data_IF_100568150516
#
_entry.id   IF_100568150516
#
_cell.length_a   1.000
_cell.length_b   1.000
_cell.length_c   1.000
_cell.angle_alpha   90.00
_cell.angle_beta   90.00
_cell.angle_gamma   90.00
#
_symmetry.space_group_name_H-M   'P 1'
#
loop_
_entity.id
_entity.type
_entity.pdbx_description
1 polymer ?
#
# COMPACT_ATOMS: atom_id res chain seq x y z
N UNK A 1 -4.21 -20.10 65.66
CA UNK A 1 -3.61 -20.19 64.36
C UNK A 1 -4.62 -19.88 63.60
N UNK A 2 -4.05 -18.98 62.86
CA UNK A 2 -5.04 -17.87 61.35
C UNK A 2 -5.43 -18.53 60.76
N UNK A 3 -6.13 -19.31 60.03
CA UNK A 3 -6.17 -19.72 58.49
C UNK A 3 -6.47 -18.75 58.09
N UNK A 4 -5.26 -18.30 57.25
CA UNK A 4 -5.64 -17.16 55.90
C UNK A 4 -6.89 -17.64 55.07
N UNK A 5 -8.19 -17.01 54.85
CA UNK A 5 -9.11 -17.94 53.98
C UNK A 5 -8.16 -18.04 52.05
N UNK A 6 -7.81 -18.51 51.54
CA UNK A 6 -6.77 -18.71 50.41
C UNK A 6 -8.13 -18.62 49.22
N UNK A 7 -9.42 -18.37 49.90
CA UNK A 7 -10.93 -18.26 48.91
C UNK A 7 -10.95 -16.82 47.68
N UNK A 8 -10.70 -15.88 49.10
CA UNK A 8 -10.72 -14.41 48.67
C UNK A 8 -9.70 -13.76 48.00
N UNK A 9 -8.37 -14.71 48.03
CA UNK A 9 -7.34 -13.95 47.46
C UNK A 9 -7.34 -14.66 45.88
N UNK A 10 -7.74 -15.37 46.34
CA UNK A 10 -8.12 -16.12 44.27
C UNK A 10 -9.05 -15.09 43.86
N UNK A 11 -10.24 -14.81 44.26
CA UNK A 11 -11.15 -14.01 43.40
C UNK A 11 -10.40 -12.34 43.43
N UNK A 12 -9.94 -12.26 44.25
CA UNK A 12 -9.04 -10.78 43.74
C UNK A 12 -8.15 -10.41 42.54
N UNK A 13 -7.29 -11.59 42.50
CA UNK A 13 -6.19 -11.74 41.39
C UNK A 13 -7.15 -12.13 40.16
N UNK A 14 -7.77 -12.63 40.20
CA UNK A 14 -8.92 -13.03 39.01
C UNK A 14 -9.30 -11.66 38.36
N UNK A 15 -10.22 -10.85 39.08
CA UNK A 15 -10.49 -9.81 38.95
C UNK A 15 -9.91 -8.25 38.57
N UNK A 16 -8.60 -8.61 39.18
CA UNK A 16 -7.55 -7.82 38.87
C UNK A 16 -7.11 -7.76 37.43
N UNK A 17 -6.76 -8.88 37.20
CA UNK A 17 -6.60 -9.66 35.75
C UNK A 17 -7.72 -9.31 34.32
N UNK A 18 -8.97 -9.11 34.79
CA UNK A 18 -9.54 -9.02 33.72
C UNK A 18 -10.23 -7.32 33.84
N UNK A 19 -10.00 -6.64 34.72
CA UNK A 19 -9.69 -5.04 34.97
C UNK A 19 -8.58 -4.86 33.81
N UNK A 20 -7.32 -5.59 34.23
CA UNK A 20 -6.27 -5.00 32.99
C UNK A 20 -6.44 -5.66 31.45
N UNK A 21 -7.03 -6.84 31.61
CA UNK A 21 -7.66 -6.96 29.86
C UNK A 21 -8.67 -6.10 29.26
N UNK A 22 -9.33 -5.64 30.07
CA UNK A 22 -10.62 -4.62 29.63
C UNK A 22 -9.47 -3.11 29.30
N UNK A 23 -9.47 -3.10 29.98
CA UNK A 23 -8.05 -1.86 30.15
C UNK A 23 -7.18 -1.69 28.80
N UNK A 24 -6.39 -2.75 28.32
CA UNK A 24 -5.72 -3.25 27.34
C UNK A 24 -6.87 -3.07 26.15
N UNK A 25 -7.81 -3.54 26.37
CA UNK A 25 -8.76 -3.54 24.93
C UNK A 25 -9.41 -2.02 24.65
N UNK A 26 -9.79 -1.61 25.74
CA UNK A 26 -9.86 -0.17 26.08
C UNK A 26 -8.71 1.00 25.12
N UNK A 27 -7.60 0.40 25.62
CA UNK A 27 -6.29 1.68 24.74
C UNK A 27 -6.10 0.99 23.30
N UNK A 28 -6.37 0.10 23.03
CA UNK A 28 -6.63 -0.94 21.53
C UNK A 28 -7.82 -0.22 20.85
N UNK A 29 -8.86 0.11 21.73
CA UNK A 29 -9.97 0.79 20.96
C UNK A 29 -9.84 2.02 20.31
N UNK A 30 -9.35 2.60 21.84
CA UNK A 30 -9.58 4.17 21.56
C UNK A 30 -8.09 4.54 20.65
N UNK A 31 -7.09 3.89 20.69
CA UNK A 31 -6.01 4.11 19.74
C UNK A 31 -6.50 3.75 18.03
N UNK A 32 -7.93 3.59 17.88
CA UNK A 32 -8.50 3.30 16.65
C UNK A 32 -9.39 4.69 16.54
N UNK A 33 -9.94 5.33 17.47
CA UNK A 33 -11.11 6.13 17.48
C UNK A 33 -10.71 7.57 16.57
N UNK A 34 -9.54 8.09 16.67
CA UNK A 34 -9.19 9.29 15.50
C UNK A 34 -8.87 8.86 14.10
N UNK A 35 -9.46 8.18 13.43
CA UNK A 35 -9.42 7.84 12.24
C UNK A 35 -9.42 8.75 11.15
N UNK A 36 -8.37 9.49 11.19
CA UNK A 36 -8.15 10.70 10.22
C UNK A 36 -9.59 10.67 8.71
N UNK A 37 -10.28 11.24 8.78
CA UNK A 37 -11.19 10.65 7.21
C UNK A 37 -10.17 11.31 5.78
N UNK A 38 -10.16 10.26 5.00
CA UNK A 38 -9.49 10.63 3.47
C UNK A 38 -9.51 11.15 2.79
N UNK A 39 -9.04 12.79 2.04
CA UNK A 39 -9.52 13.50 1.43
C UNK A 39 -9.56 13.06 0.29
N UNK A 40 -9.08 11.70 -0.82
CA UNK A 40 -9.36 11.31 -1.97
C UNK A 40 -9.34 10.13 -1.63
N UNK A 41 -9.91 8.82 -2.27
CA UNK A 41 -10.29 7.52 -2.66
C UNK A 41 -10.45 7.02 -3.78
N UNK A 42 -9.47 5.73 -4.38
CA UNK A 42 -9.35 5.37 -5.63
C UNK A 42 -9.32 3.64 -4.99
N UNK A 43 -10.16 3.43 -6.71
CA UNK A 43 -10.45 1.44 -6.03
C UNK A 43 -9.79 1.11 -7.60
N UNK A 44 -8.41 0.26 -7.23
CA UNK A 44 -6.97 -0.03 -8.11
C UNK A 44 -7.97 -1.57 -7.78
N UNK A 45 -8.37 -1.64 -9.39
CA UNK A 45 -9.15 -3.55 -9.96
C UNK A 45 -7.92 -3.55 -10.84
N UNK A 46 -7.43 -5.49 -10.59
CA UNK A 46 -6.58 -5.88 -11.25
C UNK A 46 -7.00 -6.30 -12.02
N UNK A 47 -6.07 -6.15 -13.35
CA UNK A 47 -6.58 -7.05 -14.47
C UNK A 47 -6.16 -8.26 -14.32
N UNK A 48 -7.17 -9.32 -15.16
CA UNK A 48 -6.98 -10.79 -14.98
C UNK A 48 -5.30 -11.39 -15.68
N UNK A 49 -5.15 -10.45 -16.27
CA UNK A 49 -3.66 -11.06 -17.32
C UNK A 49 -2.51 -9.87 -16.79
N UNK A 50 -1.63 -10.89 -16.04
CA UNK A 50 -0.34 -10.30 -15.30
C UNK A 50 0.47 -10.38 -16.74
N UNK A 51 1.37 -9.50 -17.21
CA UNK A 51 2.09 -9.16 -17.72
C UNK A 51 3.21 -10.65 -17.71
N UNK A 52 4.12 -11.01 -19.11
CA UNK A 52 5.71 -11.92 -18.69
C UNK A 52 6.25 -11.16 -17.76
N UNK A 53 6.76 -10.07 -17.78
CA UNK A 53 7.23 -9.24 -16.42
C UNK A 53 6.69 -9.12 -15.48
N UNK A 54 5.80 -10.03 -15.23
CA UNK A 54 5.01 -9.75 -13.26
C UNK A 54 4.24 -8.52 -12.97
N UNK A 55 4.09 -7.83 -13.76
CA UNK A 55 3.29 -6.60 -13.62
C UNK A 55 1.98 -7.26 -13.48
N UNK A 56 0.76 -6.63 -12.53
CA UNK A 56 -0.18 -6.44 -12.27
C UNK A 56 -0.75 -5.07 -13.36
N UNK A 57 -1.54 -4.71 -14.18
CA UNK A 57 -2.06 -4.03 -14.72
C UNK A 57 -3.42 -3.99 -13.86
N UNK A 58 -3.29 -2.95 -13.48
CA UNK A 58 -4.72 -2.06 -12.54
C UNK A 58 -5.71 -1.26 -13.75
N UNK A 59 -6.70 -1.00 -13.68
CA UNK A 59 -8.05 0.19 -13.45
C UNK A 59 -8.40 1.13 -12.32
N UNK A 60 -7.54 1.99 -12.30
CA UNK A 60 -7.80 2.91 -11.36
C UNK A 60 -9.01 3.86 -11.45
N UNK A 61 -10.13 3.38 -10.29
CA UNK A 61 -11.41 3.68 -10.60
C UNK A 61 -11.82 5.00 -9.44
N UNK A 62 -12.70 5.84 -9.76
CA UNK A 62 -12.93 6.75 -8.64
C UNK A 62 -13.81 5.68 -7.31
N UNK A 63 -13.73 6.50 -6.16
CA UNK A 63 -14.32 5.88 -5.19
C UNK A 63 -15.59 4.81 -4.91
N UNK A 64 -16.38 5.50 -6.02
CA UNK A 64 -17.96 4.11 -6.05
C UNK A 64 -17.56 3.33 -6.99
N UNK A 65 -16.29 3.62 -8.04
CA UNK A 65 -16.34 2.58 -9.18
C UNK A 65 -17.03 2.19 -9.93
N UNK A 66 -17.64 3.48 -10.20
CA UNK A 66 -18.21 3.80 -11.56
C UNK A 66 -17.28 4.53 -12.85
N UNK A 67 -16.61 5.05 -12.41
CA UNK A 67 -15.80 6.09 -13.53
C UNK A 67 -14.24 5.57 -13.46
N UNK A 68 -13.98 5.16 -14.45
CA UNK A 68 -12.66 5.06 -14.85
C UNK A 68 -11.52 6.47 -14.76
N UNK A 69 -10.93 6.25 -14.19
CA UNK A 69 -10.07 7.86 -14.24
C UNK A 69 -8.30 7.55 -14.74
N UNK A 70 -7.99 6.50 -14.72
CA UNK A 70 -6.59 6.02 -14.94
C UNK A 70 -6.21 4.48 -15.45
N UNK A 71 -5.54 4.14 -15.92
CA UNK A 71 -5.24 2.53 -16.20
C UNK A 71 -3.72 2.48 -16.51
N UNK A 72 -2.89 1.71 -15.30
CA UNK A 72 -1.64 1.52 -15.38
C UNK A 72 -1.38 -0.22 -16.62
N UNK A 73 -0.58 0.23 -17.02
CA UNK A 73 -0.55 -0.84 -18.35
C UNK A 73 1.01 -1.10 -18.35
N UNK A 74 1.22 -2.28 -18.82
CA UNK A 74 2.89 -2.59 -19.00
C UNK A 74 2.92 -2.85 -20.48
N UNK A 75 4.57 -2.40 -20.27
CA UNK A 75 4.13 -2.15 -22.10
C UNK A 75 5.36 -3.59 -22.35
N UNK A 76 4.74 -4.33 -23.86
CA UNK A 76 5.29 -5.69 -23.71
C UNK A 76 6.96 -5.94 -23.95
N UNK A 77 7.30 -4.34 -24.80
CA UNK A 77 9.06 -4.30 -24.79
C UNK A 77 9.85 -3.67 -24.16
N UNK A 78 9.49 -3.19 -23.19
CA UNK A 78 10.19 -3.25 -22.01
C UNK A 78 9.62 -2.96 -20.64
N UNK A 79 10.49 -3.16 -19.85
CA UNK A 79 10.48 -3.29 -17.88
C UNK A 79 9.45 -1.83 -17.94
N UNK A 80 8.49 -1.83 -18.22
CA UNK A 80 7.83 -0.03 -18.53
C UNK A 80 6.77 -0.25 -17.89
N UNK A 81 5.74 0.42 -16.91
CA UNK A 81 4.73 1.01 -16.82
C UNK A 81 4.21 2.24 -16.98
N UNK A 82 3.36 2.17 -17.16
CA UNK A 82 2.69 3.25 -18.21
C UNK A 82 1.30 3.90 -17.15
N UNK A 83 0.43 4.73 -17.24
CA UNK A 83 -0.08 5.13 -16.42
C UNK A 83 -1.23 6.23 -17.60
N UNK A 84 -2.09 5.89 -18.12
CA UNK A 84 -2.99 6.14 -19.01
C UNK A 84 -3.87 6.68 -18.06
N UNK A 85 -4.63 8.24 -18.34
CA UNK A 85 -5.30 8.96 -18.18
C UNK A 85 -6.81 8.64 -19.15
N UNK A 86 -7.65 9.19 -18.19
CA UNK A 86 -9.24 8.82 -18.62
C UNK A 86 -9.82 10.23 -18.80
N UNK A 87 -10.73 10.59 -19.91
CA UNK A 87 -10.77 9.67 -20.84
C UNK A 87 -10.13 9.80 -21.97
N UNK A 88 -9.27 11.22 -22.20
CA UNK A 88 -8.28 11.35 -22.91
C UNK A 88 -7.43 10.02 -23.52
N UNK A 89 -6.81 9.29 -22.76
CA UNK A 89 -6.20 7.84 -23.16
C UNK A 89 -4.77 8.70 -23.70
N UNK A 90 -3.96 9.89 -22.92
CA UNK A 90 -3.25 10.06 -23.19
C UNK A 90 -2.20 9.65 -21.59
N UNK A 91 -1.03 9.27 -22.12
CA UNK A 91 0.17 8.57 -20.83
C UNK A 91 0.69 9.49 -20.20
N UNK A 92 0.18 10.08 -19.41
CA UNK A 92 0.77 11.05 -18.24
C UNK A 92 2.13 10.73 -17.17
N UNK A 93 1.72 9.63 -17.74
CA UNK A 93 3.29 8.71 -16.48
C UNK A 93 3.70 7.63 -16.66
N UNK A 94 5.53 7.45 -16.94
CA UNK A 94 5.60 5.97 -16.60
C UNK A 94 6.47 5.37 -15.71
N UNK A 95 6.92 4.98 -15.38
CA UNK A 95 7.85 4.00 -14.67
C UNK A 95 8.73 2.62 -15.29
N UNK A 96 10.11 2.70 -15.24
CA UNK A 96 10.67 2.48 -15.92
C UNK A 96 11.90 1.94 -14.82
N UNK A 97 11.89 0.27 -14.77
CA UNK A 97 13.61 -0.34 -13.59
C UNK A 97 14.03 -1.05 -14.47
N UNK A 98 15.22 -2.00 -13.73
CA UNK A 98 15.93 -3.32 -13.91
C UNK A 98 14.94 -4.01 -12.84
N UNK A 99 13.69 -4.76 -13.51
CA UNK A 99 12.95 -5.77 -12.33
C UNK A 99 14.22 -6.58 -12.21
N UNK A 100 15.38 -7.00 -11.74
CA UNK A 100 16.29 -7.91 -11.39
C UNK A 100 15.77 -9.02 -10.20
N UNK A 101 15.54 -10.07 -10.60
CA UNK A 101 14.68 -11.10 -9.72
C UNK A 101 15.41 -11.24 -7.83
N UNK A 102 17.13 -10.88 -7.84
CA UNK A 102 17.54 -10.28 -6.63
C UNK A 102 17.03 -9.67 -5.52
N UNK A 103 16.51 -10.37 -4.72
CA UNK A 103 15.19 -9.94 -3.64
C UNK A 103 15.42 -9.03 -2.84
N UNK A 104 16.77 -8.33 -2.90
CA UNK A 104 17.54 -7.51 -1.80
C UNK A 104 17.01 -5.60 -2.31
N UNK A 105 17.18 -5.11 -3.41
CA UNK A 105 17.24 -3.84 -3.92
C UNK A 105 16.54 -3.67 -4.95
N UNK A 106 15.55 -3.12 -5.59
CA UNK A 106 14.73 -2.72 -6.74
C UNK A 106 14.70 -1.27 -6.62
N UNK A 107 15.23 -0.42 -7.88
CA UNK A 107 14.84 0.59 -7.92
C UNK A 107 14.11 1.07 -9.41
N UNK A 108 13.19 1.59 -8.69
CA UNK A 108 12.53 2.37 -10.38
C UNK A 108 11.91 3.99 -10.75
N UNK A 109 12.59 4.35 -11.74
CA UNK A 109 12.63 5.69 -12.05
C UNK A 109 11.79 5.75 -12.91
N UNK A 110 10.77 7.50 -11.97
CA UNK A 110 9.50 7.67 -12.58
C UNK A 110 9.50 8.67 -13.69
N UNK A 111 8.63 8.75 -14.86
CA UNK A 111 9.19 9.74 -16.61
C UNK A 111 8.25 10.49 -16.06
N UNK A 112 7.87 11.74 -16.55
CA UNK A 112 7.41 12.11 -16.87
C UNK A 112 7.06 11.64 -18.76
N UNK A 113 5.99 11.38 -19.57
CA UNK A 113 5.74 11.01 -20.48
C UNK A 113 5.52 11.61 -21.30
N UNK A 114 4.91 12.66 -21.15
CA UNK A 114 5.12 14.39 -22.17
C UNK A 114 5.42 15.41 -22.07
N UNK A 115 6.96 15.53 -21.05
CA UNK A 115 7.95 15.89 -21.15
C UNK A 115 9.07 15.35 -21.59
N UNK A 116 9.21 13.79 -21.78
CA UNK A 116 10.07 13.26 -21.83
C UNK A 116 11.64 13.73 -21.08
N UNK A 117 11.01 13.90 -19.63
CA UNK A 117 11.63 14.50 -18.86
C UNK A 117 12.07 13.32 -17.63
N UNK A 118 13.47 12.93 -16.87
CA UNK A 118 13.40 12.61 -15.65
C UNK A 118 12.69 13.07 -14.77
N UNK A 119 10.98 12.76 -14.08
CA UNK A 119 10.74 13.08 -13.17
C UNK A 119 11.90 12.75 -11.91
N UNK A 120 12.13 13.09 -10.66
CA UNK A 120 13.46 12.52 -10.39
C UNK A 120 13.06 12.22 -9.19
N UNK A 121 11.97 10.87 -9.48
CA UNK A 121 11.32 9.36 -8.73
C UNK A 121 12.17 8.40 -8.80
N UNK A 122 12.61 8.09 -7.46
CA UNK A 122 13.09 6.33 -7.40
C UNK A 122 12.05 5.73 -6.63
N UNK A 123 11.72 4.82 -6.56
CA UNK A 123 11.33 3.64 -5.67
C UNK A 123 11.94 2.53 -5.51
N UNK A 124 12.67 2.59 -3.95
CA UNK A 124 13.85 1.43 -3.26
C UNK A 124 12.97 0.61 -2.57
N UNK A 125 12.86 -0.50 -3.22
CA UNK A 125 12.75 -2.03 -1.72
C UNK A 125 13.89 -2.07 -1.50
N UNK A 126 13.63 -2.26 0.47
CA UNK A 126 14.50 -2.33 1.20
C UNK A 126 13.75 -3.89 2.20
N UNK A 127 14.12 -5.13 2.41
CA UNK A 127 14.03 -6.27 2.47
C UNK A 127 13.94 -6.22 4.12
N UNK A 128 13.15 -6.21 5.14
CA UNK A 128 13.51 -6.75 6.48
C UNK A 128 12.29 -7.88 6.83
N UNK A 129 13.09 -9.04 7.71
CA UNK A 129 12.41 -10.40 7.71
C UNK A 129 10.58 -10.11 7.70
N UNK A 130 9.92 -9.69 8.48
CA UNK A 130 8.72 -9.15 8.21
C UNK A 130 7.69 -8.27 7.92
N UNK A 131 8.62 -7.34 7.19
CA UNK A 131 8.53 -5.64 6.54
C UNK A 131 9.26 -5.61 5.68
N UNK A 132 8.67 -5.69 4.59
CA UNK A 132 8.92 -4.60 2.96
C UNK A 132 8.98 -3.91 2.90
N UNK A 133 10.00 -2.73 3.23
CA UNK A 133 9.56 -1.00 3.20
C UNK A 133 10.55 -0.87 1.80
N UNK A 134 9.36 -0.14 0.90
CA UNK A 134 9.67 0.92 0.04
C UNK A 134 10.30 2.49 0.12
N UNK A 135 11.47 2.80 -0.07
CA UNK A 135 11.80 4.44 -0.30
C UNK A 135 11.47 4.99 -1.16
N UNK A 136 10.78 6.31 -1.10
CA UNK A 136 10.53 6.52 -2.65
C UNK A 136 10.92 7.88 -2.46
N UNK A 137 12.12 8.10 -3.48
CA UNK A 137 12.81 9.63 -3.36
C UNK A 137 11.24 10.49 -4.95
N UNK A 138 11.01 11.66 -4.39
CA UNK A 138 10.18 12.43 -5.07
C UNK A 138 10.54 13.62 -5.11
N UNK A 139 10.91 14.43 -6.22
CA UNK A 139 10.82 15.52 -5.93
C UNK A 139 11.79 16.37 -5.01
N UNK A 140 13.08 15.78 -4.44
CA UNK A 140 14.29 15.54 -3.66
C UNK A 140 13.29 15.31 -2.20
N UNK A 141 11.96 14.89 -2.02
CA UNK A 141 11.44 14.52 -0.76
C UNK A 141 11.64 13.05 -0.69
N UNK A 142 11.47 12.89 0.55
CA UNK A 142 11.64 10.99 0.92
C UNK A 142 10.84 10.48 1.24
N UNK A 143 10.08 9.87 0.95
CA UNK A 143 8.83 8.51 2.05
C UNK A 143 9.04 7.20 1.88
N UNK A 144 8.25 6.59 2.34
CA UNK A 144 8.21 5.43 3.19
C UNK A 144 6.68 4.77 2.66
N UNK A 145 7.05 3.78 1.60
CA UNK A 145 6.40 2.75 2.01
C UNK A 145 5.98 1.47 2.79
N UNK A 146 5.71 1.25 3.49
CA UNK A 146 5.87 -0.27 4.61
C UNK A 146 4.50 -1.18 4.60
N UNK A 147 5.14 -2.31 3.80
CA UNK A 147 4.48 -3.58 3.13
C UNK A 147 4.84 -4.52 4.65
N UNK A 148 3.16 -4.97 5.32
CA UNK A 148 3.83 -5.66 6.52
C UNK A 148 3.71 -7.21 5.44
N UNK A 149 3.63 -8.31 5.57
CA UNK A 149 4.04 -9.35 4.82
C UNK A 149 2.38 -10.55 5.01
N UNK A 150 1.66 -9.88 6.35
CA UNK A 150 0.73 -11.01 7.05
C UNK A 150 -0.39 -9.64 7.24
N UNK A 151 -0.35 -8.57 6.27
CA UNK A 151 -1.31 -7.97 6.54
C UNK A 151 -1.80 -7.31 5.16
N UNK A 152 -3.81 -6.96 5.17
CA UNK A 152 -3.70 -6.80 3.76
C UNK A 152 -3.92 -5.30 3.71
N UNK A 153 -2.98 -4.55 4.65
CA UNK A 153 -2.97 -2.97 4.87
C UNK A 153 -1.50 -2.39 4.86
N UNK A 154 -1.16 -1.80 4.19
CA UNK A 154 -0.50 -1.38 3.23
C UNK A 154 -0.30 0.32 3.44
N UNK A 155 0.65 1.20 4.34
CA UNK A 155 0.76 2.61 4.48
C UNK A 155 2.31 3.56 4.54
N UNK A 156 1.90 4.35 3.22
CA UNK A 156 2.44 5.60 2.79
C UNK A 156 2.76 6.33 4.16
N UNK A 157 4.03 6.94 4.24
CA UNK A 157 4.57 7.56 5.30
C UNK A 157 5.24 8.95 4.62
N UNK A 158 5.33 10.04 5.12
CA UNK A 158 6.55 10.81 5.37
C UNK A 158 7.91 10.61 5.97
N UNK A 159 8.84 11.40 6.27
CA UNK A 159 10.01 10.92 6.72
C UNK A 159 9.81 11.46 8.17
N UNK A 160 8.58 12.40 8.43
CA UNK A 160 8.34 13.14 9.75
C UNK A 160 7.06 11.67 10.51
N UNK A 161 7.28 10.58 9.80
CA UNK A 161 5.98 9.92 10.60
C UNK A 161 4.54 10.14 10.05
N UNK A 162 4.36 10.93 9.54
CA UNK A 162 2.74 11.44 9.01
C UNK A 162 2.15 10.30 7.98
N UNK A 163 1.03 9.92 8.50
CA UNK A 163 0.39 9.34 7.50
C UNK A 163 -0.20 9.99 6.14
N UNK A 164 0.63 9.58 4.91
CA UNK A 164 -0.02 10.35 3.40
C UNK A 164 -1.09 9.26 2.74
N UNK A 165 -1.22 8.27 3.21
CA UNK A 165 -1.99 7.55 2.49
C UNK A 165 -2.17 5.68 3.05
N UNK A 166 -2.96 5.32 2.68
CA UNK A 166 -3.16 3.46 2.69
C UNK A 166 -3.33 3.12 1.80
N UNK A 167 -3.45 1.49 1.78
CA UNK A 167 -3.95 0.86 0.75
C UNK A 167 -4.32 -0.30 1.71
N UNK A 168 -5.40 -0.91 0.96
CA UNK A 168 -6.02 -2.49 1.52
C UNK A 168 -6.36 -3.07 0.34
N UNK A 169 -5.63 -4.35 0.30
CA UNK A 169 -5.64 -5.65 -0.95
C UNK A 169 -7.25 -6.08 -0.01
N UNK A 170 -8.31 -6.43 -1.06
CA UNK A 170 -9.18 -6.92 -0.96
C UNK A 170 -9.77 -8.21 -2.18
N UNK A 171 -10.06 -9.49 -1.08
CA UNK A 171 -10.70 -10.17 -2.20
C UNK A 171 -11.91 -9.96 -2.88
N UNK A 172 -12.26 -9.84 -4.03
CA UNK A 172 -13.62 -10.37 -4.76
C UNK A 172 -14.25 -11.30 -5.37
N UNK A 173 -15.25 -11.73 -4.21
CA UNK A 173 -15.89 -13.53 -4.59
C UNK A 173 -16.41 -14.12 -5.78
N UNK A 174 -16.68 -13.29 -6.84
CA UNK A 174 -17.49 -13.09 -7.84
C UNK A 174 -16.59 -12.73 -9.18
N UNK A 175 -15.63 -12.25 -9.05
CA UNK A 175 -14.69 -12.11 -10.41
C UNK A 175 -13.20 -12.81 -10.28
N UNK A 176 -13.16 -13.73 -11.09
CA UNK A 176 -12.31 -14.17 -11.56
C UNK A 176 -10.70 -13.32 -11.56
N UNK A 177 -10.71 -12.24 -11.26
CA UNK A 177 -9.84 -11.03 -11.32
C UNK A 177 -9.79 -10.50 -9.59
N UNK A 178 -9.14 -11.72 -9.32
CA UNK A 178 -9.73 -11.77 -7.44
C UNK A 178 -9.30 -10.58 -6.95
N UNK A 179 -8.96 -9.46 -7.38
CA UNK A 179 -8.27 -8.79 -6.06
C UNK A 179 -8.54 -6.90 -6.38
N UNK A 180 -9.04 -6.00 -5.51
CA UNK A 180 -9.40 -4.87 -5.68
C UNK A 180 -8.57 -4.59 -4.54
N UNK A 181 -7.48 -3.03 -5.12
CA UNK A 181 -7.44 -2.20 -3.93
C UNK A 181 -8.00 -0.86 -3.30
N UNK A 182 -8.34 -0.88 -2.08
CA UNK A 182 -8.39 0.43 -1.78
C UNK A 182 -7.50 1.51 -1.28
N UNK A 183 -7.60 2.58 -2.13
CA UNK A 183 -6.19 3.20 -2.09
C UNK A 183 -7.33 4.70 -1.09
N UNK A 184 -6.75 5.37 -0.19
CA UNK A 184 -7.00 5.90 0.72
C UNK A 184 -5.89 6.97 0.79
N UNK A 185 -6.15 8.22 0.42
CA UNK A 185 -5.01 9.54 0.67
C UNK A 185 -5.77 10.55 1.27
N UNK A 186 -4.74 10.54 2.98
CA UNK A 186 -5.16 11.85 3.84
C UNK A 186 -4.50 12.60 3.95
N UNK A 187 -3.53 12.92 2.99
CA UNK A 187 -2.40 14.24 2.74
C UNK A 187 -2.08 14.37 1.59
N UNK A 188 -2.20 15.07 0.93
CA UNK A 188 -1.99 16.12 -0.61
C UNK A 188 -0.94 16.22 -1.15
N UNK A 189 0.83 15.24 -0.69
CA UNK A 189 2.00 15.81 -0.61
C UNK A 189 2.51 14.96 -2.01
N UNK A 190 2.27 13.71 -2.25
CA UNK A 190 2.07 12.85 -3.47
C UNK A 190 1.39 13.25 -4.67
N UNK A 191 1.94 13.07 -5.81
CA UNK A 191 0.92 13.03 -6.89
C UNK A 191 0.57 11.47 -7.25
N UNK A 192 -0.13 11.59 -7.74
CA UNK A 192 -1.48 10.34 -7.79
C UNK A 192 -0.54 9.33 -8.30
N UNK A 193 0.16 9.63 -9.45
CA UNK A 193 1.14 8.95 -10.57
C UNK A 193 1.80 7.60 -9.20
N UNK A 194 2.72 8.94 -8.32
CA UNK A 194 3.78 7.77 -7.26
C UNK A 194 2.60 6.95 -6.49
N UNK A 195 1.83 7.34 -5.74
CA UNK A 195 0.91 6.20 -5.21
C UNK A 195 0.10 5.25 -6.11
N UNK A 196 -0.38 5.07 -7.54
CA UNK A 196 -0.94 4.48 -8.12
C UNK A 196 0.28 3.37 -8.18
N UNK A 197 1.86 4.00 -9.11
CA UNK A 197 3.25 2.62 -9.48
C UNK A 197 3.32 2.57 -8.02
N UNK A 198 3.43 3.06 -7.13
CA UNK A 198 3.62 2.17 -5.37
C UNK A 198 3.03 0.95 -5.23
N UNK A 199 1.78 1.07 -5.31
CA UNK A 199 0.61 -0.01 -5.53
C UNK A 199 0.78 -1.10 -6.34
N UNK A 200 1.14 -0.94 -7.53
CA UNK A 200 1.74 -2.05 -8.25
C UNK A 200 3.03 -2.67 -8.19
N UNK A 201 3.80 -1.64 -8.03
CA UNK A 201 5.26 -2.15 -7.22
C UNK A 201 5.00 -3.48 -6.29
N UNK A 202 3.96 -2.79 -5.41
CA UNK A 202 3.72 -3.88 -4.00
C UNK A 202 3.34 -5.12 -4.29
N UNK A 203 2.49 -4.71 -5.48
CA UNK A 203 2.04 -5.70 -5.99
C UNK A 203 2.37 -6.84 -7.18
N UNK A 204 3.68 -6.32 -7.39
CA UNK A 204 4.67 -7.43 -8.37
C UNK A 204 4.94 -8.58 -7.53
N UNK A 205 4.61 -9.43 -8.49
CA UNK A 205 5.17 -10.43 -7.86
C UNK A 205 6.45 -11.49 -9.12
N UNK A 206 7.32 -11.58 -8.39
CA UNK A 206 8.36 -12.76 -9.34
C UNK A 206 7.52 -13.96 -10.05
N UNK A 207 7.51 -14.00 -11.08
CA UNK A 207 6.87 -15.23 -11.37
C UNK A 207 7.57 -16.16 -11.87
N UNK A 208 9.53 -15.87 -11.69
CA UNK A 208 9.94 -17.02 -11.15
C UNK A 208 10.56 -17.99 -10.12
N UNK A 209 9.52 -18.50 -9.88
CA UNK A 209 9.68 -20.03 -8.69
C UNK A 209 9.14 -20.94 -9.37
#
# INVERSE_FOLDING_TARGET
>A
MMTWDKTNIMSSAIRMNSYWMMLLFIIICVENVQAKKPIRTYLLMRDDRMDKNGFSRFSVLDSSGKEHLYRLKSSYTHDRLELISYPSKEVTACVEGQWKAEILNVSFQIFDSIRNETTNGTIQKVFNLFVETYTIEWNYESFLLKKKLFTSYHKFYDWNGNLLGQFRKRFRWFSWSSFVYDLKIFIDKLAHEVYFFSVAIADHRNLMA
#
